data_IF_162053970563
#
_entry.id   IF_162053970563
#
_cell.length_a   1.000
_cell.length_b   1.000
_cell.length_c   1.000
_cell.angle_alpha   90.00
_cell.angle_beta   90.00
_cell.angle_gamma   90.00
#
_symmetry.space_group_name_H-M   'P 1'
#
loop_
_entity.id
_entity.type
_entity.pdbx_description
1 polymer ?
#
# COMPACT_ATOMS: atom_id res chain seq x y z
N UNK A 1 1.80 10.47 -89.68
CA UNK A 1 0.37 9.67 -89.65
C UNK A 1 0.44 10.18 -88.14
N UNK A 2 0.23 10.85 -87.33
CA UNK A 2 -0.14 10.49 -85.95
C UNK A 2 -1.95 10.81 -85.10
N UNK A 3 -2.20 9.48 -84.86
CA UNK A 3 -3.40 9.41 -84.29
C UNK A 3 -4.17 9.76 -82.62
N UNK A 4 -4.73 11.04 -82.78
CA UNK A 4 -4.73 11.47 -81.42
C UNK A 4 -5.74 10.75 -81.04
N UNK A 5 -5.69 10.01 -79.90
CA UNK A 5 -6.30 9.08 -79.25
C UNK A 5 -7.09 10.17 -78.41
N UNK A 6 -8.45 10.52 -78.65
CA UNK A 6 -9.49 11.03 -77.70
C UNK A 6 -9.29 10.13 -76.54
N UNK A 7 -9.24 10.63 -75.10
CA UNK A 7 -9.56 10.29 -74.10
C UNK A 7 -11.21 10.80 -73.96
N UNK A 8 -12.52 9.83 -73.61
CA UNK A 8 -13.43 9.79 -73.05
C UNK A 8 -13.54 10.26 -71.72
N UNK A 9 -14.40 11.89 -71.75
CA UNK A 9 -14.64 12.37 -70.22
C UNK A 9 -15.17 11.47 -69.20
N UNK A 10 -14.34 10.98 -68.55
CA UNK A 10 -15.06 10.33 -67.01
C UNK A 10 -16.32 11.23 -66.52
N UNK A 11 -17.54 10.79 -66.54
CA UNK A 11 -19.17 11.29 -66.02
C UNK A 11 -18.14 11.26 -64.53
N UNK A 12 -18.36 12.24 -63.60
CA UNK A 12 -18.40 12.23 -62.47
C UNK A 12 -20.28 11.89 -61.84
N UNK A 13 -20.22 10.57 -61.49
CA UNK A 13 -21.40 10.11 -60.97
C UNK A 13 -21.63 10.98 -59.54
N UNK A 14 -22.39 12.10 -59.52
CA UNK A 14 -22.73 12.45 -58.13
C UNK A 14 -23.29 11.33 -56.93
N UNK A 15 -22.92 11.83 -55.67
CA UNK A 15 -23.49 10.56 -54.25
C UNK A 15 -24.83 11.16 -54.13
N UNK A 16 -25.66 10.17 -54.23
CA UNK A 16 -26.95 10.32 -53.71
C UNK A 16 -27.32 10.68 -52.48
N UNK A 17 -28.34 11.59 -52.35
CA UNK A 17 -28.69 12.08 -51.27
C UNK A 17 -29.35 10.71 -49.86
N UNK A 18 -29.50 9.58 -49.80
CA UNK A 18 -29.95 8.48 -49.60
C UNK A 18 -28.48 7.58 -48.89
N UNK A 19 -27.30 7.72 -50.20
CA UNK A 19 -25.95 7.57 -49.86
C UNK A 19 -25.18 7.93 -48.96
N UNK A 20 -25.74 9.44 -48.72
CA UNK A 20 -24.76 10.71 -47.96
C UNK A 20 -26.02 10.09 -46.59
N UNK A 21 -26.86 9.98 -46.33
CA UNK A 21 -27.80 10.03 -45.06
C UNK A 21 -27.08 8.42 -44.55
N UNK A 22 -27.12 7.12 -45.06
CA UNK A 22 -26.72 5.81 -44.66
C UNK A 22 -24.81 6.08 -44.41
N UNK A 23 -24.38 6.43 -45.39
CA UNK A 23 -22.92 7.11 -44.64
C UNK A 23 -22.59 7.42 -43.61
N UNK A 24 -23.47 9.04 -43.06
CA UNK A 24 -23.50 9.32 -41.91
C UNK A 24 -23.52 8.66 -40.96
N UNK A 25 -25.08 8.03 -41.26
CA UNK A 25 -25.49 6.77 -39.83
C UNK A 25 -24.09 5.90 -39.79
N UNK A 26 -23.69 5.35 -40.72
CA UNK A 26 -22.31 4.36 -40.32
C UNK A 26 -21.70 4.84 -39.61
N UNK A 27 -20.93 6.07 -40.07
CA UNK A 27 -19.58 6.51 -39.31
C UNK A 27 -20.21 6.75 -37.89
N UNK A 28 -21.24 6.97 -37.73
CA UNK A 28 -21.63 7.54 -36.59
C UNK A 28 -21.97 6.54 -35.65
N UNK A 29 -22.49 5.55 -36.05
CA UNK A 29 -22.50 4.29 -35.33
C UNK A 29 -21.37 3.86 -34.78
N UNK A 30 -20.02 3.75 -35.83
CA UNK A 30 -18.65 3.69 -35.61
C UNK A 30 -18.12 4.34 -34.69
N UNK A 31 -18.32 5.75 -35.10
CA UNK A 31 -17.34 6.62 -34.09
C UNK A 31 -17.76 6.43 -32.53
N UNK A 32 -19.04 5.92 -32.51
CA UNK A 32 -19.75 6.27 -30.68
C UNK A 32 -18.95 4.77 -30.51
N UNK A 33 -18.80 3.38 -31.26
CA UNK A 33 -18.39 2.50 -30.43
C UNK A 33 -16.65 2.40 -30.43
N UNK A 34 -15.98 3.33 -31.39
CA UNK A 34 -14.88 3.67 -30.76
C UNK A 34 -14.88 4.29 -29.83
N UNK A 35 -15.18 5.37 -29.04
CA UNK A 35 -15.16 6.44 -28.14
C UNK A 35 -15.75 5.42 -26.83
N UNK A 36 -16.60 4.57 -26.91
CA UNK A 36 -16.95 4.06 -25.80
C UNK A 36 -15.66 2.74 -25.89
N UNK A 37 -15.43 2.36 -26.14
CA UNK A 37 -13.90 1.50 -25.99
C UNK A 37 -12.34 2.08 -25.24
N UNK A 38 -12.52 3.72 -25.97
CA UNK A 38 -11.40 4.76 -25.42
C UNK A 38 -11.91 4.99 -24.02
N UNK A 39 -13.24 4.85 -23.49
CA UNK A 39 -13.69 5.24 -22.47
C UNK A 39 -13.09 4.17 -21.54
N UNK A 40 -13.45 3.04 -22.02
CA UNK A 40 -13.04 1.89 -21.10
C UNK A 40 -11.83 1.51 -20.95
N UNK A 41 -11.25 1.78 -21.88
CA UNK A 41 -9.74 1.53 -21.68
C UNK A 41 -9.05 2.69 -20.78
N UNK A 42 -9.26 3.72 -20.84
CA UNK A 42 -9.09 4.90 -19.97
C UNK A 42 -9.14 4.74 -18.63
N UNK A 43 -10.57 4.58 -18.19
CA UNK A 43 -11.14 4.20 -16.85
C UNK A 43 -10.15 3.06 -16.53
N UNK A 44 -9.82 1.54 -16.94
CA UNK A 44 -9.05 0.58 -16.79
C UNK A 44 -7.26 1.17 -16.57
N UNK A 45 -6.93 1.95 -17.15
CA UNK A 45 -5.59 2.68 -17.33
C UNK A 45 -5.31 3.33 -15.84
N UNK A 46 -6.11 4.18 -15.25
CA UNK A 46 -6.18 4.71 -14.38
C UNK A 46 -5.67 3.76 -13.16
N UNK A 47 -6.13 2.58 -12.76
CA UNK A 47 -6.42 1.20 -11.56
C UNK A 47 -4.80 1.26 -11.07
N UNK A 48 -3.78 0.51 -12.49
CA UNK A 48 -2.75 -0.13 -12.75
C UNK A 48 -2.23 1.02 -11.98
N UNK A 49 -2.01 2.21 -11.96
CA UNK A 49 -1.11 3.37 -11.79
C UNK A 49 -1.33 3.36 -10.10
N UNK A 50 -2.59 3.77 -9.61
CA UNK A 50 -3.08 3.75 -8.23
C UNK A 50 -2.83 2.47 -7.43
N UNK A 51 -2.91 1.28 -7.65
CA UNK A 51 -2.51 0.10 -7.64
C UNK A 51 -0.75 -0.18 -6.87
N UNK A 52 -0.13 0.40 -8.22
CA UNK A 52 1.49 0.66 -8.09
C UNK A 52 1.54 1.47 -7.32
N UNK A 53 1.10 2.79 -6.79
CA UNK A 53 1.30 3.50 -6.11
C UNK A 53 1.03 3.46 -4.56
N UNK A 54 0.38 2.46 -4.29
CA UNK A 54 -0.88 1.59 -3.05
C UNK A 54 0.26 0.77 -2.46
N UNK A 55 1.07 -0.15 -3.86
CA UNK A 55 2.07 -1.07 -3.21
C UNK A 55 3.15 -0.73 -2.64
N UNK A 56 4.02 0.82 -3.38
CA UNK A 56 5.15 1.60 -3.02
C UNK A 56 5.05 1.94 -1.34
N UNK A 57 3.31 3.02 -1.19
CA UNK A 57 3.12 2.65 -0.26
C UNK A 57 3.37 2.12 1.28
N UNK A 58 2.12 0.95 0.70
CA UNK A 58 2.72 -0.06 1.53
C UNK A 58 4.11 -0.82 1.58
N UNK A 59 4.78 -0.76 0.59
CA UNK A 59 6.53 -1.27 0.86
C UNK A 59 7.30 -0.11 1.66
N UNK A 60 6.86 1.10 1.85
CA UNK A 60 7.60 2.52 2.85
C UNK A 60 6.99 1.60 4.06
N UNK A 61 6.16 1.55 4.45
CA UNK A 61 5.23 1.41 5.60
C UNK A 61 5.94 0.23 6.25
N UNK A 62 5.99 -0.57 5.57
CA UNK A 62 6.11 -2.21 6.16
C UNK A 62 7.67 -2.10 6.15
N UNK A 63 8.80 -1.45 5.79
CA UNK A 63 10.33 -0.76 5.66
C UNK A 63 10.47 -0.17 7.11
N UNK A 64 9.22 0.93 7.16
CA UNK A 64 9.32 1.60 8.49
C UNK A 64 9.15 0.50 9.73
N UNK A 65 8.30 -0.18 9.72
CA UNK A 65 7.89 -1.02 10.88
C UNK A 65 8.82 -2.06 11.33
N UNK A 66 9.49 -2.83 9.88
CA UNK A 66 10.63 -3.51 10.00
C UNK A 66 11.60 -2.85 10.68
N UNK A 67 12.59 -1.71 10.68
CA UNK A 67 13.14 -1.16 10.86
C UNK A 67 13.06 -1.14 12.41
N UNK A 68 12.18 -0.94 13.30
CA UNK A 68 12.42 -0.65 14.40
C UNK A 68 12.69 -1.63 15.23
N UNK A 69 12.61 -1.49 16.50
CA UNK A 69 13.64 -2.75 17.38
C UNK A 69 12.53 -3.85 17.80
N UNK A 70 12.81 -4.97 18.38
CA UNK A 70 11.84 -6.33 18.87
C UNK A 70 13.12 -6.32 19.65
N UNK A 71 12.95 -5.76 21.14
CA UNK A 71 13.56 -5.60 22.21
C UNK A 71 12.27 -6.53 23.23
N UNK A 72 12.84 -7.39 24.45
CA UNK A 72 11.98 -7.40 25.65
C UNK A 72 11.60 -6.25 25.94
N UNK A 73 12.55 -5.27 26.41
CA UNK A 73 12.84 -3.87 26.92
C UNK A 73 12.96 -2.68 25.94
N UNK A 74 11.82 -2.16 26.58
CA UNK A 74 12.50 -0.30 26.37
C UNK A 74 13.84 -0.13 26.51
N UNK A 75 14.06 0.29 25.13
CA UNK A 75 15.21 0.88 25.69
C UNK A 75 15.87 2.07 26.50
N UNK A 76 14.91 2.61 26.90
CA UNK A 76 15.44 3.34 28.46
C UNK A 76 15.39 2.50 29.10
N UNK A 77 15.98 0.93 29.07
CA UNK A 77 15.98 -0.01 30.18
C UNK A 77 16.71 0.31 30.41
N UNK A 78 17.68 0.27 31.98
CA UNK A 78 18.74 0.07 32.39
C UNK A 78 19.70 -1.29 32.28
N UNK A 79 18.53 -2.45 31.92
CA UNK A 79 19.47 -3.53 31.45
C UNK A 79 18.84 -4.20 29.96
N UNK A 80 18.50 -3.45 29.37
CA UNK A 80 17.50 -3.34 27.66
C UNK A 80 18.51 -4.56 26.99
N UNK A 81 20.33 -4.79 27.49
CA UNK A 81 20.94 -5.60 26.44
C UNK A 81 20.59 -7.07 27.07
N UNK A 82 20.21 -7.43 28.04
CA UNK A 82 20.60 -8.35 29.20
C UNK A 82 19.31 -9.39 29.52
N UNK A 83 18.17 -8.68 29.92
CA UNK A 83 17.11 -9.26 30.10
C UNK A 83 16.46 -10.14 28.89
N UNK A 84 16.30 -11.68 29.97
CA UNK A 84 15.99 -12.73 29.06
C UNK A 84 14.66 -12.63 28.30
N UNK A 85 13.19 -11.69 29.15
CA UNK A 85 12.36 -11.82 29.43
C UNK A 85 11.44 -9.91 29.62
N UNK A 86 10.20 -9.97 29.08
CA UNK A 86 9.95 -8.39 29.76
C UNK A 86 9.72 -8.24 31.39
N UNK A 87 9.56 -9.19 31.74
CA UNK A 87 9.45 -9.41 33.15
C UNK A 87 10.63 -8.83 33.92
N UNK A 88 11.55 -9.13 33.49
CA UNK A 88 13.31 -9.03 33.83
C UNK A 88 13.70 -7.82 33.66
N UNK A 89 13.03 -6.82 32.80
CA UNK A 89 13.32 -5.70 32.12
C UNK A 89 12.64 -4.78 33.21
N UNK A 90 14.09 -3.49 33.51
CA UNK A 90 13.56 -2.10 34.26
C UNK A 90 11.72 -1.78 33.75
N UNK A 91 12.25 -1.33 32.54
CA UNK A 91 10.57 -0.87 31.97
C UNK A 91 10.73 -1.67 30.69
N UNK A 92 9.82 -2.60 30.73
CA UNK A 92 9.23 -4.05 29.79
C UNK A 92 8.60 -3.53 28.84
N UNK A 93 8.66 -3.85 27.80
CA UNK A 93 8.17 -3.92 26.48
C UNK A 93 6.67 -4.58 26.36
N UNK A 94 5.35 -3.69 25.79
CA UNK A 94 4.36 -4.08 25.65
C UNK A 94 3.54 -3.78 24.62
N UNK A 95 2.13 -3.98 24.43
CA UNK A 95 2.22 -3.97 22.94
C UNK A 95 1.55 -2.41 23.43
N UNK A 96 1.71 -1.38 22.56
CA UNK A 96 1.43 0.30 22.41
C UNK A 96 2.62 1.07 23.04
N UNK A 97 2.62 1.89 22.74
CA UNK A 97 4.27 2.92 23.06
C UNK A 97 4.11 3.51 24.93
N UNK A 98 4.79 2.84 25.29
CA UNK A 98 4.85 2.66 26.72
C UNK A 98 5.16 4.05 27.81
N UNK A 99 5.17 5.15 27.28
CA UNK A 99 5.98 6.70 27.47
C UNK A 99 5.25 7.17 28.40
N UNK A 100 4.63 7.98 29.22
CA UNK A 100 4.30 8.69 30.52
C UNK A 100 2.77 9.19 29.62
N UNK A 101 1.97 8.90 30.18
CA UNK A 101 0.24 8.86 30.24
C UNK A 101 0.10 10.81 29.77
N UNK A 102 0.08 10.94 28.57
CA UNK A 102 -0.35 12.47 27.97
C UNK A 102 0.98 12.68 27.23
N UNK A 103 2.08 12.10 26.58
CA UNK A 103 3.09 12.17 25.97
C UNK A 103 2.64 11.97 24.48
N UNK A 104 2.83 12.93 23.55
CA UNK A 104 2.37 12.79 22.36
C UNK A 104 3.77 11.54 21.78
N UNK A 105 3.44 10.58 21.56
CA UNK A 105 4.63 9.66 20.88
C UNK A 105 4.49 9.81 18.97
N UNK A 106 5.84 10.43 18.65
CA UNK A 106 5.96 10.45 17.18
C UNK A 106 6.54 9.75 16.52
N UNK A 107 6.22 8.77 15.57
CA UNK A 107 7.04 8.36 14.77
C UNK A 107 8.60 8.72 14.02
N UNK A 108 9.30 7.72 13.86
CA UNK A 108 9.10 6.56 14.19
C UNK A 108 9.17 5.79 15.32
N UNK A 109 8.74 4.98 15.76
CA UNK A 109 8.29 4.05 16.92
C UNK A 109 9.37 3.04 16.92
N UNK A 110 10.26 3.12 18.31
CA UNK A 110 11.37 2.23 18.53
C UNK A 110 11.02 1.05 18.35
N UNK A 111 9.85 0.48 18.50
CA UNK A 111 9.77 -1.08 19.11
C UNK A 111 8.37 -1.17 18.11
N UNK A 112 8.67 -2.51 17.53
CA UNK A 112 7.49 -3.09 16.46
C UNK A 112 6.04 -3.71 17.17
N UNK A 113 5.90 -3.29 18.29
CA UNK A 113 4.86 -3.41 19.41
C UNK A 113 3.96 -2.07 19.70
N UNK A 114 4.78 -1.08 19.34
CA UNK A 114 4.29 0.13 19.26
C UNK A 114 3.08 0.81 18.44
N UNK A 115 3.52 -0.07 17.02
CA UNK A 115 2.60 0.51 15.97
C UNK A 115 1.36 0.09 16.44
N UNK A 116 1.19 -1.05 17.35
CA UNK A 116 -0.56 -1.42 17.51
C UNK A 116 -0.37 -1.60 19.22
N UNK A 117 -1.89 -0.76 19.33
CA UNK A 117 -1.97 -1.07 21.22
C UNK A 117 -2.72 -2.23 21.46
N UNK A 118 -2.80 -3.38 20.49
CA UNK A 118 -3.57 -4.91 20.77
C UNK A 118 -3.28 -5.68 19.86
N UNK A 119 -2.92 -6.49 20.20
CA UNK A 119 -1.87 -7.90 18.95
C UNK A 119 -3.30 -8.01 18.04
N UNK A 120 -3.06 -8.14 16.50
CA UNK A 120 -4.29 -8.60 15.69
C UNK A 120 -4.92 -7.68 15.61
N UNK A 121 -4.94 -6.53 15.92
CA UNK A 121 -6.30 -5.24 15.59
C UNK A 121 -5.62 -4.38 14.46
N UNK A 122 -6.61 -4.17 13.46
CA UNK A 122 -5.78 -3.29 12.68
C UNK A 122 -5.70 -1.58 13.11
N UNK A 123 -4.34 -0.96 12.87
CA UNK A 123 -4.50 0.45 13.28
C UNK A 123 -4.01 1.46 12.32
N UNK A 124 -4.89 2.23 12.09
CA UNK A 124 -4.34 3.44 11.25
C UNK A 124 -3.01 4.28 11.96
N UNK A 125 -1.92 3.47 12.29
CA UNK A 125 -0.78 4.32 12.61
C UNK A 125 0.27 5.24 12.00
N UNK A 126 -0.28 5.27 10.72
CA UNK A 126 0.70 6.02 9.64
C UNK A 126 -0.22 7.32 9.55
N UNK A 127 -1.01 7.69 10.33
CA UNK A 127 -1.90 8.88 10.23
C UNK A 127 -1.01 10.15 10.80
N UNK A 128 -1.12 11.56 10.17
CA UNK A 128 -0.78 12.72 10.95
C UNK A 128 -1.93 12.88 12.29
N UNK A 129 -1.89 14.15 12.78
CA UNK A 129 -2.66 14.22 13.44
C UNK A 129 -4.46 15.04 12.96
N UNK A 130 -4.34 14.93 11.65
CA UNK A 130 -5.34 15.27 10.67
C UNK A 130 -5.93 14.00 10.06
N UNK A 131 -5.74 12.80 10.24
CA UNK A 131 -5.85 11.80 10.19
C UNK A 131 -5.23 11.41 8.29
N UNK A 132 -4.25 12.10 8.10
CA UNK A 132 -3.82 11.94 6.63
C UNK A 132 -2.54 11.09 6.78
N UNK A 133 -2.31 10.53 5.58
CA UNK A 133 -1.16 9.57 5.71
C UNK A 133 0.18 10.65 5.84
N UNK A 134 1.04 9.92 6.58
CA UNK A 134 2.42 10.66 7.21
C UNK A 134 3.55 9.73 6.85
N UNK A 135 4.62 10.26 6.24
CA UNK A 135 5.87 9.78 6.19
C UNK A 135 6.50 9.16 7.95
N UNK A 136 7.50 8.56 7.60
CA UNK A 136 8.11 8.32 9.18
C UNK A 136 8.95 9.44 10.00
N UNK A 137 9.12 10.37 9.25
CA UNK A 137 8.82 11.94 10.16
C UNK A 137 8.04 12.69 10.77
N UNK A 138 6.54 12.00 10.25
CA UNK A 138 5.40 12.85 10.52
C UNK A 138 5.06 13.99 9.89
N UNK A 139 6.02 13.20 8.53
CA UNK A 139 5.36 14.95 7.43
C UNK A 139 4.17 14.35 6.87
N UNK A 140 3.10 14.94 6.46
CA UNK A 140 2.25 14.64 5.12
C UNK A 140 2.58 14.60 3.59
N UNK A 141 2.48 13.00 3.88
CA UNK A 141 2.88 12.11 2.17
C UNK A 141 2.04 13.31 1.21
N UNK A 142 0.89 13.91 1.30
CA UNK A 142 0.61 14.62 -0.06
C UNK A 142 -0.29 13.27 -0.75
N UNK A 143 -0.33 12.35 -0.61
CA UNK A 143 -1.19 11.42 -1.31
C UNK A 143 -2.56 11.26 -1.11
N UNK A 144 -2.95 11.82 -1.65
CA UNK A 144 -5.33 12.12 -1.31
C UNK A 144 -5.63 10.62 -2.05
N UNK A 145 -6.95 10.10 -0.99
CA UNK A 145 -7.65 9.07 -1.60
C UNK A 145 -6.46 7.04 -1.52
N UNK A 146 -5.52 7.78 -0.32
CA UNK A 146 -5.12 6.21 0.32
C UNK A 146 -5.13 6.37 1.78
N UNK A 147 -5.50 5.09 1.82
CA UNK A 147 -5.63 4.68 3.62
C UNK A 147 -4.77 3.57 3.29
N UNK A 148 -4.15 3.72 5.18
CA UNK A 148 -3.27 2.45 5.33
C UNK A 148 -3.48 2.26 6.97
N UNK A 149 -3.42 0.41 6.67
CA UNK A 149 -3.35 0.25 8.41
C UNK A 149 -2.54 -0.87 8.12
N UNK A 150 -2.25 -0.85 10.08
CA UNK A 150 -1.01 -1.97 9.74
C UNK A 150 -1.72 -3.11 11.42
N UNK A 151 -1.34 -4.09 11.21
CA UNK A 151 -1.98 -5.57 12.21
C UNK A 151 -0.87 -6.01 12.72
N UNK A 152 -0.02 -6.52 13.50
CA UNK A 152 0.63 -6.85 13.67
C UNK A 152 0.17 -7.98 15.32
N UNK A 153 0.10 -9.15 14.55
CA UNK A 153 -0.01 -10.26 15.45
C UNK A 153 1.09 -11.25 15.95
N UNK A 154 1.42 -12.23 17.09
CA UNK A 154 2.63 -13.59 16.74
C UNK A 154 1.98 -14.20 16.26
N UNK A 155 2.84 -14.50 15.28
CA UNK A 155 2.73 -15.75 14.34
C UNK A 155 3.86 -16.54 14.47
N UNK A 156 4.31 -17.70 13.70
CA UNK A 156 5.12 -18.39 14.00
C UNK A 156 5.92 -18.43 12.37
N UNK A 157 6.75 -18.65 12.61
CA UNK A 157 8.57 -18.41 11.48
C UNK A 157 9.06 -19.70 11.27
N UNK A 158 8.26 -20.38 10.19
CA UNK A 158 9.40 -21.83 10.01
C UNK A 158 9.28 -22.41 11.24
N UNK A 159 10.75 -23.01 12.41
CA UNK A 159 10.93 -23.82 13.42
C UNK A 159 11.40 -22.63 14.64
N UNK A 160 10.52 -21.16 14.46
CA UNK A 160 10.31 -20.30 15.37
C UNK A 160 8.98 -20.20 15.63
N UNK A 161 8.91 -20.37 16.98
CA UNK A 161 7.27 -20.39 18.07
C UNK A 161 7.00 -19.11 18.11
N UNK A 162 5.81 -18.81 17.53
CA UNK A 162 5.08 -17.24 17.55
C UNK A 162 4.90 -17.09 19.34
N UNK A 163 5.31 -17.55 20.19
CA UNK A 163 5.04 -16.98 21.63
C UNK A 163 3.77 -16.28 21.91
N UNK A 164 4.06 -15.50 23.08
CA UNK A 164 3.05 -15.01 23.92
C UNK A 164 2.98 -13.44 24.36
N UNK A 165 1.97 -12.50 23.84
CA UNK A 165 2.25 -11.43 24.33
C UNK A 165 3.86 -10.64 23.76
N UNK A 166 4.07 -9.88 24.86
CA UNK A 166 5.18 -9.14 24.83
C UNK A 166 6.43 -9.97 24.61
N UNK A 167 6.05 -11.16 25.11
CA UNK A 167 7.48 -12.03 25.01
C UNK A 167 7.37 -12.81 23.59
N UNK A 168 6.53 -12.42 22.47
CA UNK A 168 6.67 -12.97 21.30
C UNK A 168 7.57 -13.39 21.08
N UNK A 169 8.32 -14.36 19.92
CA UNK A 169 9.40 -14.61 19.30
C UNK A 169 9.64 -14.17 17.98
N UNK A 170 8.04 -14.49 17.42
CA UNK A 170 7.92 -14.07 15.99
C UNK A 170 6.72 -12.88 15.65
N UNK A 171 6.22 -12.18 14.79
CA UNK A 171 5.29 -11.58 14.53
C UNK A 171 4.97 -11.65 13.07
N UNK A 172 3.85 -11.40 12.73
CA UNK A 172 3.32 -11.15 11.44
C UNK A 172 3.33 -9.58 11.50
N UNK A 173 3.40 -8.67 10.46
CA UNK A 173 3.52 -7.73 10.40
C UNK A 173 2.25 -7.63 8.92
N UNK A 174 1.28 -7.18 9.11
CA UNK A 174 0.17 -6.61 7.98
C UNK A 174 0.32 -5.53 7.44
N UNK A 175 0.17 -5.08 6.33
CA UNK A 175 0.29 -3.56 5.73
C UNK A 175 -1.02 -3.79 4.55
N UNK A 176 -1.83 -2.91 4.61
CA UNK A 176 -3.15 -2.89 4.17
C UNK A 176 -3.18 -1.48 3.79
N UNK A 177 -3.38 -1.02 2.53
CA UNK A 177 -3.29 -0.14 1.84
C UNK A 177 -4.66 -0.16 0.58
N UNK A 178 -5.33 0.71 0.97
CA UNK A 178 -6.94 0.72 0.53
C UNK A 178 -6.49 2.49 -0.58
N UNK A 179 -6.89 1.96 -1.83
CA UNK A 179 -6.72 3.27 -3.27
C UNK A 179 -8.10 3.47 -3.71
N UNK A 180 -9.15 2.75 -3.48
CA UNK A 180 -10.20 2.79 -4.23
C UNK A 180 -11.49 2.92 -3.21
N UNK A 181 -11.79 4.21 -2.98
CA UNK A 181 -12.96 4.41 -1.59
C UNK A 181 -14.37 3.91 -2.27
N UNK A 182 -14.77 3.77 -3.80
CA UNK A 182 -15.71 2.97 -4.56
C UNK A 182 -15.90 1.97 -4.70
N UNK A 183 -15.07 1.06 -4.12
CA UNK A 183 -15.24 -0.13 -3.63
C UNK A 183 -15.17 -1.37 -4.73
N UNK A 184 -14.56 -0.91 -6.22
CA UNK A 184 -14.15 -1.61 -7.16
C UNK A 184 -12.73 -2.17 -7.58
N UNK A 185 -11.82 -1.75 -6.31
CA UNK A 185 -10.19 -1.98 -6.18
C UNK A 185 -10.21 -2.79 -4.98
N UNK A 186 -9.57 -3.80 -4.92
CA UNK A 186 -8.94 -5.13 -4.05
C UNK A 186 -8.11 -3.80 -3.40
N UNK A 187 -7.85 -3.69 -1.87
CA UNK A 187 -6.86 -2.97 -0.99
C UNK A 187 -5.35 -3.91 -1.89
N UNK A 188 -4.13 -3.19 -2.07
CA UNK A 188 -2.95 -4.01 -1.45
C UNK A 188 -2.83 -4.44 -0.21
N UNK A 189 -2.73 -5.77 -0.18
CA UNK A 189 -1.91 -6.29 1.29
C UNK A 189 -0.46 -7.09 1.15
N UNK A 190 0.48 -6.40 2.00
CA UNK A 190 1.94 -7.00 2.31
C UNK A 190 1.69 -7.44 3.56
N UNK A 191 2.46 -8.34 3.45
CA UNK A 191 2.82 -9.21 5.00
C UNK A 191 4.24 -9.21 4.95
N UNK A 192 4.65 -8.78 6.13
CA UNK A 192 6.27 -9.24 6.64
C UNK A 192 6.27 -9.85 7.90
N UNK A 193 7.40 -10.11 8.07
CA UNK A 193 7.88 -10.87 9.46
C UNK A 193 8.92 -10.38 10.13
N UNK A 194 8.75 -10.20 11.62
CA UNK A 194 9.76 -10.02 12.29
C UNK A 194 10.31 -10.99 13.59
N UNK A 195 11.16 -11.72 13.28
CA UNK A 195 11.71 -12.42 14.64
C UNK A 195 12.51 -11.45 15.35
N UNK A 196 12.45 -12.01 16.76
CA UNK A 196 13.28 -11.79 17.98
C UNK A 196 15.05 -12.06 18.10
N UNK A 197 15.48 -11.45 17.42
CA UNK A 197 17.01 -11.95 17.61
C UNK A 197 17.05 -12.09 18.79
N UNK A 198 17.62 -13.22 19.30
CA UNK A 198 18.70 -13.87 20.15
C UNK A 198 19.75 -13.60 20.07
N UNK A 199 20.21 -12.03 21.16
CA UNK A 199 21.65 -12.00 21.15
C UNK A 199 22.45 -13.75 21.33
N UNK A 200 23.46 -13.76 20.57
CA UNK A 200 24.14 -14.69 20.73
C UNK A 200 24.64 -14.85 22.04
N UNK A 201 24.11 -15.93 23.05
CA UNK A 201 25.16 -16.48 24.20
C UNK A 201 26.33 -16.38 23.82
N UNK A 202 27.08 -15.88 23.93
CA UNK A 202 28.63 -15.66 23.92
C UNK A 202 28.68 -17.17 25.03
N UNK A 203 29.39 -18.06 23.69
CA UNK A 203 29.95 -19.20 24.08
C UNK A 203 30.94 -19.12 25.02
N UNK A 204 30.85 -19.89 25.99
CA UNK A 204 31.98 -20.42 27.23
C UNK A 204 33.37 -20.47 26.51
#
# INVERSE_FOLDING_TARGET
MWSKSARRPRLQQGVTLVELIMFIVIVSIALAGIVQIMRMTSANSADPLRRKQALMIAEALLEEVRQAGFTYCDPRSDNADSAPDTKSCTLGENWGNEGPAGTVFVRPFDNVNDYVGTAGTAVAAFNDGTGQLADALGRRMNVEGYRATVTIAPDALGDIPAGAGADSNALRIRIVVDYDFNGNGAPVVLDGYRARYAPMQGGE
#
